data_IF_041177623494
#
_entry.id   IF_041177623494
#
_cell.length_a   1.000
_cell.length_b   1.000
_cell.length_c   1.000
_cell.angle_alpha   90.00
_cell.angle_beta   90.00
_cell.angle_gamma   90.00
#
_symmetry.space_group_name_H-M   'P 1'
#
loop_
_entity.id
_entity.type
_entity.pdbx_description
1 polymer ?
#
# COMPACT_ATOMS: atom_id res chain seq x y z
N UNK A 1 -32.39 -41.52 -0.29
CA UNK A 1 -30.99 -40.73 -0.07
C UNK A 1 -30.89 -39.55 -0.76
N UNK A 2 -31.64 -38.49 -1.26
CA UNK A 2 -31.79 -37.71 -1.99
C UNK A 2 -31.13 -35.81 -1.59
N UNK A 3 -30.98 -35.90 -0.07
CA UNK A 3 -30.69 -34.17 -0.07
C UNK A 3 -28.86 -34.30 0.07
N UNK A 4 -28.12 -35.12 0.09
CA UNK A 4 -26.89 -34.54 -0.06
C UNK A 4 -25.72 -34.02 -1.39
N UNK A 5 -26.77 -33.71 -2.35
CA UNK A 5 -26.30 -33.35 -3.39
C UNK A 5 -26.43 -32.02 -3.74
N UNK A 6 -27.57 -31.56 -3.29
CA UNK A 6 -27.84 -30.09 -3.06
C UNK A 6 -27.02 -28.79 -2.06
N UNK A 7 -26.84 -29.59 -0.99
CA UNK A 7 -25.81 -28.69 -0.02
C UNK A 7 -24.56 -28.97 -0.85
N UNK A 8 -24.04 -29.81 -1.28
CA UNK A 8 -22.35 -29.41 -1.84
C UNK A 8 -22.55 -28.22 -2.81
N UNK A 9 -23.55 -28.54 -4.19
CA UNK A 9 -23.73 -27.63 -4.76
C UNK A 9 -23.67 -25.65 -4.47
N UNK A 10 -24.59 -25.99 -3.11
CA UNK A 10 -24.45 -24.29 -2.74
C UNK A 10 -23.12 -23.59 -2.34
N UNK A 11 -22.11 -24.54 -1.56
CA UNK A 11 -20.97 -24.04 -1.17
C UNK A 11 -20.06 -23.66 -2.11
N UNK A 12 -20.19 -24.32 -2.83
CA UNK A 12 -19.17 -23.57 -4.24
C UNK A 12 -19.74 -22.37 -5.13
N UNK A 13 -20.68 -22.23 -5.24
CA UNK A 13 -21.38 -21.09 -5.36
C UNK A 13 -21.12 -19.96 -3.91
N UNK A 14 -20.71 -19.89 -3.12
CA UNK A 14 -20.38 -18.54 -2.15
C UNK A 14 -18.27 -18.70 -2.07
N UNK A 15 -18.09 -19.52 -2.52
CA UNK A 15 -17.03 -19.38 -2.57
C UNK A 15 -16.26 -18.74 -4.39
N UNK A 16 -17.41 -18.75 -5.01
CA UNK A 16 -17.18 -17.44 -6.30
C UNK A 16 -16.99 -15.80 -5.94
N UNK A 17 -18.10 -16.06 -4.73
CA UNK A 17 -18.54 -14.73 -4.83
C UNK A 17 -17.50 -14.01 -3.75
N UNK A 18 -16.28 -14.79 -3.14
CA UNK A 18 -15.19 -14.05 -2.86
C UNK A 18 -13.99 -13.31 -3.56
N UNK A 19 -14.23 -14.01 -5.09
CA UNK A 19 -13.26 -13.66 -5.75
C UNK A 19 -13.49 -12.48 -6.81
N UNK A 20 -14.48 -11.71 -6.89
CA UNK A 20 -14.47 -10.86 -7.41
C UNK A 20 -15.09 -9.23 -6.78
N UNK A 21 -15.37 -9.81 -4.44
CA UNK A 21 -15.48 -8.31 -4.28
C UNK A 21 -14.64 -7.39 -3.12
N UNK A 22 -13.26 -7.14 -3.73
CA UNK A 22 -12.38 -6.36 -3.28
C UNK A 22 -12.31 -5.32 -4.35
N UNK A 23 -13.26 -4.11 -4.65
CA UNK A 23 -12.89 -2.92 -4.76
C UNK A 23 -12.42 -1.96 -3.48
N UNK A 24 -10.72 -2.74 -3.69
CA UNK A 24 -9.95 -2.29 -2.77
C UNK A 24 -9.96 -0.63 -3.35
N UNK A 25 -10.97 0.37 -2.43
CA UNK A 25 -10.08 1.51 -2.77
C UNK A 25 -9.78 2.27 -3.85
N UNK A 26 -10.33 2.83 -5.10
CA UNK A 26 -9.82 3.57 -5.73
C UNK A 26 -10.81 5.09 -4.73
N UNK A 27 -10.19 5.22 -3.74
CA UNK A 27 -10.38 6.97 -2.94
C UNK A 27 -9.31 7.37 -3.66
N UNK A 28 -9.59 8.35 -4.82
CA UNK A 28 -8.83 9.12 -5.66
C UNK A 28 -7.80 10.53 -4.76
N UNK A 29 -7.35 9.79 -3.74
CA UNK A 29 -6.16 10.78 -2.84
C UNK A 29 -4.77 9.85 -3.48
N UNK A 30 -4.52 10.13 -4.44
CA UNK A 30 -2.59 9.43 -4.55
C UNK A 30 -1.39 9.84 -3.39
N UNK A 31 -1.85 8.70 -2.27
CA UNK A 31 -1.21 9.02 -1.45
C UNK A 31 0.08 8.17 -1.59
N UNK A 32 1.38 9.11 -1.55
CA UNK A 32 2.55 7.83 -1.62
C UNK A 32 3.46 7.94 -0.55
N UNK A 33 3.57 6.70 -0.05
CA UNK A 33 4.31 6.44 1.06
C UNK A 33 6.07 6.30 0.78
N UNK A 34 6.67 7.56 1.53
CA UNK A 34 7.99 7.63 1.16
C UNK A 34 8.77 7.10 2.20
N UNK A 35 10.05 6.45 1.71
CA UNK A 35 10.92 6.35 3.23
C UNK A 35 12.12 7.03 3.46
N UNK A 36 12.30 7.04 4.68
CA UNK A 36 13.55 7.69 4.90
C UNK A 36 14.34 7.31 6.00
N UNK A 37 15.68 7.31 5.55
CA UNK A 37 17.00 6.67 6.76
C UNK A 37 17.92 7.35 7.13
N UNK A 38 17.87 7.98 8.67
CA UNK A 38 18.41 9.21 8.42
C UNK A 38 20.10 9.47 8.36
N UNK A 39 20.88 7.86 7.74
CA UNK A 39 21.74 7.79 7.20
C UNK A 39 22.25 8.14 5.32
N UNK A 40 20.81 8.82 4.96
CA UNK A 40 20.81 9.40 3.63
C UNK A 40 20.91 10.76 3.64
N UNK A 41 22.40 11.67 3.00
CA UNK A 41 22.15 12.72 2.87
C UNK A 41 21.30 13.53 2.32
N UNK A 42 20.80 14.36 3.54
CA UNK A 42 19.82 15.41 3.54
C UNK A 42 19.55 16.21 2.39
N UNK A 43 19.95 16.04 1.24
CA UNK A 43 19.89 17.13 0.23
C UNK A 43 18.10 17.62 0.25
N UNK A 44 17.42 16.55 0.54
CA UNK A 44 15.18 16.80 0.55
C UNK A 44 14.95 17.00 1.61
N UNK A 45 15.51 17.44 2.76
CA UNK A 45 14.98 17.70 3.78
C UNK A 45 14.40 19.42 4.22
N UNK A 46 14.93 19.99 2.66
CA UNK A 46 14.63 21.07 2.90
C UNK A 46 13.48 21.56 2.15
N UNK A 47 13.20 20.51 1.15
CA UNK A 47 11.79 20.27 0.39
C UNK A 47 10.63 19.38 0.87
N UNK A 48 11.02 18.71 2.10
CA UNK A 48 9.73 18.22 2.88
C UNK A 48 9.86 19.24 3.80
N UNK A 49 10.38 20.14 4.60
CA UNK A 49 10.22 20.90 5.52
C UNK A 49 9.12 22.09 5.40
N UNK A 50 9.19 22.12 3.67
CA UNK A 50 8.80 22.93 2.80
C UNK A 50 7.50 22.74 2.53
N UNK A 51 7.03 21.50 2.14
CA UNK A 51 6.05 20.70 1.51
C UNK A 51 5.83 20.63 0.43
N UNK A 52 6.93 21.13 -0.37
CA UNK A 52 7.19 21.46 -1.57
C UNK A 52 7.06 20.13 -2.73
N UNK A 53 7.15 18.66 -2.03
CA UNK A 53 7.13 17.39 -2.68
C UNK A 53 5.39 17.40 -3.38
N UNK A 54 4.42 17.51 -1.95
CA UNK A 54 3.34 17.56 -2.00
C UNK A 54 2.47 18.61 -2.82
N UNK A 55 3.12 20.11 -3.03
CA UNK A 55 2.65 21.01 -3.70
C UNK A 55 2.93 20.64 -5.29
N UNK A 56 4.35 20.45 -5.87
CA UNK A 56 4.54 20.24 -7.01
C UNK A 56 3.80 18.87 -7.83
N UNK A 57 3.93 17.72 -7.25
CA UNK A 57 3.45 16.65 -7.35
C UNK A 57 1.65 16.20 -7.15
N UNK A 58 0.91 17.16 -6.12
CA UNK A 58 -0.25 17.11 -6.35
C UNK A 58 -1.12 15.63 -5.59
N UNK A 59 0.10 14.81 -5.05
CA UNK A 59 -0.60 14.07 -4.29
C UNK A 59 0.08 14.06 -2.43
N UNK A 60 -0.93 13.30 -1.51
CA UNK A 60 -0.42 13.68 -0.42
C UNK A 60 1.00 12.61 -0.28
N UNK A 61 2.05 13.00 0.47
CA UNK A 61 2.94 11.97 0.97
C UNK A 61 2.69 11.26 2.49
N UNK A 62 2.94 9.94 2.49
CA UNK A 62 2.98 10.04 4.15
C UNK A 62 4.70 9.23 4.33
N UNK A 63 5.31 9.52 5.00
CA UNK A 63 6.73 9.65 4.89
C UNK A 63 6.79 9.20 6.62
N UNK A 64 7.61 7.99 6.04
CA UNK A 64 8.10 6.79 7.12
C UNK A 64 9.50 6.94 7.52
N UNK A 65 9.71 6.96 8.65
CA UNK A 65 11.70 6.80 8.88
C UNK A 65 11.74 5.24 9.59
N UNK A 66 13.29 4.93 8.60
CA UNK A 66 13.56 3.55 8.99
C UNK A 66 14.53 3.65 10.16
N UNK A 67 15.24 2.50 10.41
CA UNK A 67 16.56 2.90 11.14
C UNK A 67 17.52 2.27 10.62
N UNK A 68 17.16 1.69 9.70
CA UNK A 68 18.46 1.08 8.75
C UNK A 68 18.04 0.98 7.20
N UNK A 69 18.71 1.06 5.98
CA UNK A 69 18.32 0.54 4.76
C UNK A 69 17.82 -0.47 4.32
N UNK A 70 18.30 -1.95 5.07
CA UNK A 70 17.87 -3.37 4.88
C UNK A 70 16.32 -3.00 5.12
N UNK A 71 15.88 -2.92 6.45
CA UNK A 71 14.20 -2.57 6.63
C UNK A 71 13.06 -1.59 5.64
N UNK A 72 14.41 -0.64 5.28
CA UNK A 72 13.69 0.05 4.38
C UNK A 72 13.42 -0.70 2.87
N UNK A 73 14.25 -1.20 2.38
CA UNK A 73 14.58 -2.48 1.42
C UNK A 73 13.43 -3.55 1.50
N UNK A 74 13.37 -3.71 3.06
CA UNK A 74 12.42 -5.16 3.18
C UNK A 74 10.80 -4.44 3.01
N UNK A 75 10.37 -3.46 3.18
CA UNK A 75 9.24 -2.23 3.51
C UNK A 75 9.23 -2.33 1.52
N UNK A 76 10.19 -2.01 0.63
CA UNK A 76 9.81 -1.34 -0.64
C UNK A 76 9.83 -2.83 -1.16
N UNK A 77 10.10 -3.94 -0.45
CA UNK A 77 9.37 -5.34 -1.68
C UNK A 77 8.48 -5.75 -1.05
N UNK A 78 7.74 -5.33 0.08
CA UNK A 78 6.38 -5.70 0.90
C UNK A 78 5.59 -4.72 -0.01
N UNK A 79 5.49 -3.88 -0.99
CA UNK A 79 5.13 -3.03 -0.74
C UNK A 79 4.25 -1.94 -0.09
N UNK A 80 5.10 -1.85 1.62
CA UNK A 80 4.95 -1.14 2.66
C UNK A 80 5.12 0.63 2.41
N UNK A 81 6.13 0.59 1.10
CA UNK A 81 6.59 1.88 0.66
C UNK A 81 6.44 1.73 -0.62
N UNK A 82 6.28 3.40 -1.18
CA UNK A 82 6.01 3.38 -2.83
C UNK A 82 7.30 3.75 -2.94
N UNK A 83 8.20 4.56 -2.55
CA UNK A 83 9.74 5.23 -3.03
C UNK A 83 10.46 4.98 -1.68
N UNK A 84 11.56 4.55 -2.02
CA UNK A 84 12.61 4.15 -0.86
C UNK A 84 14.00 5.38 -1.14
#
# INVERSE_FOLDING_TARGET
MQKAHVVLGTVFIIAGIMAFGNPEAYSSETTVRVAYYAGWPGTFQAGWAQGLFEKEMGVRLDWKTYDTGGHMCDALATDEIDIA
#
